data_IF_637329934305
#
_entry.id   IF_637329934305
#
_cell.length_a   1.000
_cell.length_b   1.000
_cell.length_c   1.000
_cell.angle_alpha   90.00
_cell.angle_beta   90.00
_cell.angle_gamma   90.00
#
_symmetry.space_group_name_H-M   'P 1'
#
loop_
_entity.id
_entity.type
_entity.pdbx_description
1 polymer ?
#
# COMPACT_ATOMS: atom_id res chain seq x y z
N UNK A 1 2.75 -2.53 16.23
CA UNK A 1 3.16 -1.17 16.70
C UNK A 1 2.11 -0.77 16.40
N UNK A 2 1.50 0.19 16.66
CA UNK A 2 0.75 1.40 16.56
C UNK A 2 1.70 2.50 15.79
N UNK A 3 1.46 2.75 14.17
CA UNK A 3 2.06 3.97 14.00
C UNK A 3 1.16 5.40 13.78
N UNK A 4 1.90 6.39 14.51
CA UNK A 4 0.82 7.67 14.40
C UNK A 4 1.35 7.75 13.11
N UNK A 5 0.11 8.90 12.09
CA UNK A 5 0.29 9.88 10.84
C UNK A 5 0.54 11.22 11.49
N UNK A 6 1.60 11.49 11.10
CA UNK A 6 2.06 13.02 11.34
C UNK A 6 1.45 13.68 10.03
N UNK A 7 1.64 14.69 10.40
CA UNK A 7 1.30 16.02 8.78
C UNK A 7 1.95 17.34 9.58
N UNK A 8 2.96 18.01 8.93
CA UNK A 8 3.47 18.89 10.12
C UNK A 8 3.17 19.33 11.68
N UNK A 9 3.78 17.80 12.25
CA UNK A 9 3.79 17.58 13.38
C UNK A 9 2.03 17.61 14.03
N UNK A 10 1.31 17.71 13.16
CA UNK A 10 -0.37 17.18 13.69
C UNK A 10 -0.34 16.41 13.77
N UNK A 11 -0.92 15.42 14.55
CA UNK A 11 -1.57 14.02 14.51
C UNK A 11 -2.82 14.27 13.33
N UNK A 12 -2.72 12.75 12.20
CA UNK A 12 -4.18 12.85 11.74
C UNK A 12 -4.48 11.76 12.28
N UNK A 13 -6.06 12.20 12.53
CA UNK A 13 -6.79 11.04 13.26
C UNK A 13 -6.97 10.22 11.81
N UNK A 14 -6.19 9.50 11.20
CA UNK A 14 -6.83 8.67 10.41
C UNK A 14 -5.77 7.33 10.32
N UNK A 15 -6.68 6.20 10.15
CA UNK A 15 -5.58 4.90 10.46
C UNK A 15 -4.89 4.91 9.02
N UNK A 16 -3.50 3.89 9.11
CA UNK A 16 -2.57 4.16 8.23
C UNK A 16 -3.45 3.03 7.03
N UNK A 17 -4.22 2.03 7.06
CA UNK A 17 -4.24 1.26 6.41
C UNK A 17 -5.73 1.90 5.61
N UNK A 18 -6.40 3.39 6.18
CA UNK A 18 -6.96 3.55 4.94
C UNK A 18 -5.94 5.01 4.46
N UNK A 19 -5.37 5.40 4.64
CA UNK A 19 -4.20 5.94 3.71
C UNK A 19 -3.79 5.31 2.66
N UNK A 20 -3.45 3.80 3.17
CA UNK A 20 -2.79 3.19 1.93
C UNK A 20 -3.84 2.82 0.64
N UNK A 21 -5.28 2.46 1.75
CA UNK A 21 -6.09 2.33 0.72
C UNK A 21 -6.65 3.41 -0.23
N UNK A 22 -6.43 4.55 0.43
CA UNK A 22 -6.67 5.52 -0.76
C UNK A 22 -5.51 6.06 -1.63
N UNK A 23 -4.71 5.78 -1.13
CA UNK A 23 -3.50 5.94 -2.45
C UNK A 23 -3.69 4.80 -3.53
N UNK A 24 -3.64 3.87 -2.71
CA UNK A 24 -3.86 2.51 -4.13
C UNK A 24 -5.13 2.58 -4.72
N UNK A 25 -6.21 3.15 -4.02
CA UNK A 25 -7.41 3.61 -5.09
C UNK A 25 -7.30 4.20 -5.99
N UNK A 26 -6.82 5.49 -5.52
CA UNK A 26 -5.82 6.57 -6.82
C UNK A 26 -5.38 6.04 -7.56
N UNK A 27 -4.57 4.95 -7.36
CA UNK A 27 -3.23 4.34 -8.05
C UNK A 27 -3.79 3.93 -9.30
N UNK A 28 -5.13 2.73 -8.67
CA UNK A 28 -5.74 2.28 -9.12
C UNK A 28 -7.19 2.85 -10.11
N UNK A 29 -7.08 4.37 -10.47
CA UNK A 29 -7.91 5.20 -11.16
C UNK A 29 -9.44 4.56 -10.65
N UNK A 30 -9.76 4.36 -9.34
CA UNK A 30 -10.81 3.86 -9.02
C UNK A 30 -12.12 4.70 -8.88
N UNK A 31 -13.13 4.80 -9.43
CA UNK A 31 -14.06 5.58 -9.58
C UNK A 31 -14.48 6.09 -7.67
N UNK A 32 -15.06 7.35 -7.95
CA UNK A 32 -15.02 7.93 -6.38
C UNK A 32 -16.49 6.94 -5.74
N UNK A 33 -17.16 6.73 -6.35
CA UNK A 33 -18.55 5.79 -6.62
C UNK A 33 -18.41 3.99 -6.17
N UNK A 34 -16.98 3.93 -6.66
CA UNK A 34 -16.73 2.61 -6.86
C UNK A 34 -16.63 2.03 -5.41
N UNK A 35 -17.36 0.50 -5.24
CA UNK A 35 -16.90 -0.13 -3.65
C UNK A 35 -15.50 -0.38 -3.88
N UNK A 36 -15.09 0.40 -3.00
CA UNK A 36 -13.28 0.62 -2.85
C UNK A 36 -12.62 -0.61 -2.11
N UNK A 37 -13.51 -1.18 -1.09
CA UNK A 37 -13.09 -1.91 -0.38
C UNK A 37 -13.28 -3.65 -1.13
N UNK A 38 -13.80 -3.65 -1.75
CA UNK A 38 -14.17 -5.04 -2.85
C UNK A 38 -12.84 -4.79 -4.65
N UNK A 39 -12.94 -3.65 -4.57
CA UNK A 39 -11.86 -3.40 -5.60
C UNK A 39 -10.34 -3.65 -4.69
N UNK A 40 -10.25 -3.23 -4.04
CA UNK A 40 -9.03 -3.65 -3.12
C UNK A 40 -8.56 -4.75 -2.95
N UNK A 41 -9.43 -5.56 -2.48
CA UNK A 41 -9.58 -7.13 -2.35
C UNK A 41 -9.03 -7.60 -2.97
N UNK A 42 -10.04 -7.40 -4.58
CA UNK A 42 -9.32 -8.59 -5.68
C UNK A 42 -8.14 -8.21 -5.76
N UNK A 43 -7.94 -6.56 -5.84
CA UNK A 43 -6.24 -6.31 -6.40
C UNK A 43 -5.19 -6.86 -5.46
N UNK A 44 -5.19 -6.84 -4.33
CA UNK A 44 -4.33 -7.46 -3.53
C UNK A 44 -4.54 -9.35 -3.36
N UNK A 45 -5.48 -9.58 -3.51
CA UNK A 45 -5.62 -11.14 -3.75
C UNK A 45 -4.81 -11.55 -5.14
N UNK A 46 -5.22 -11.11 -6.37
CA UNK A 46 -4.76 -10.88 -7.72
C UNK A 46 -3.42 -11.14 -7.63
N UNK A 47 -2.54 -10.11 -6.51
CA UNK A 47 -1.23 -9.81 -6.45
C UNK A 47 -0.58 -11.24 -5.33
N UNK A 48 -1.56 -11.50 -4.73
CA UNK A 48 -0.82 -12.65 -3.72
C UNK A 48 -0.73 -13.41 -4.65
N UNK A 49 -1.41 -14.11 -5.87
CA UNK A 49 -1.96 -15.55 -6.48
C UNK A 49 -0.43 -15.83 -6.99
N UNK A 50 -0.33 -16.77 -7.58
CA UNK A 50 -0.91 -18.78 -7.40
C UNK A 50 -0.37 -18.51 -6.15
N UNK A 51 1.05 -18.17 -5.20
CA UNK A 51 1.77 -18.81 -4.23
C UNK A 51 0.89 -19.17 -2.88
N UNK A 52 0.58 -19.94 -2.43
CA UNK A 52 0.77 -20.94 -1.14
C UNK A 52 1.72 -20.51 -0.06
N UNK A 53 1.72 -19.48 0.15
CA UNK A 53 2.67 -18.76 1.06
C UNK A 53 2.17 -18.87 2.30
N UNK A 54 3.01 -18.99 3.20
CA UNK A 54 2.22 -18.69 4.83
C UNK A 54 2.27 -17.40 5.33
N UNK A 55 0.96 -17.26 6.05
CA UNK A 55 0.53 -15.62 6.28
C UNK A 55 1.70 -14.66 6.57
N UNK A 56 2.33 -15.28 7.21
CA UNK A 56 4.17 -13.77 6.90
C UNK A 56 4.41 -13.51 6.11
N UNK A 57 4.60 -14.55 5.39
CA UNK A 57 5.54 -14.44 4.14
C UNK A 57 4.25 -13.79 2.50
N UNK A 58 3.05 -13.94 2.88
CA UNK A 58 2.19 -13.00 2.42
C UNK A 58 2.12 -11.87 2.58
N UNK A 59 2.18 -11.67 4.00
CA UNK A 59 1.81 -10.29 4.52
C UNK A 59 3.06 -9.79 4.17
N UNK A 60 3.63 -9.92 4.08
CA UNK A 60 5.44 -9.56 3.68
C UNK A 60 5.43 -9.12 2.18
N UNK A 61 5.17 -10.10 1.38
CA UNK A 61 5.40 -10.21 -0.12
C UNK A 61 4.15 -8.79 -0.48
N UNK A 62 2.86 -8.64 0.15
CA UNK A 62 1.60 -8.20 -0.19
C UNK A 62 1.95 -6.62 -0.27
N UNK A 63 2.63 -6.46 1.50
CA UNK A 63 3.52 -5.04 2.10
C UNK A 63 4.32 -4.56 1.05
N UNK A 64 5.72 -5.12 0.75
CA UNK A 64 6.29 -4.78 -0.63
C UNK A 64 5.82 -4.61 -1.40
N UNK A 65 4.80 -5.25 -2.24
CA UNK A 65 4.35 -4.90 -3.72
C UNK A 65 3.34 -3.81 -3.42
N UNK A 66 2.31 -3.67 -2.58
CA UNK A 66 1.69 -2.06 -1.94
C UNK A 66 2.68 -1.27 -2.07
N UNK A 67 3.76 -1.37 -1.14
CA UNK A 67 4.43 -0.15 -1.83
C UNK A 67 4.83 0.22 -2.46
N UNK A 68 5.34 -0.75 -3.25
CA UNK A 68 6.40 -0.26 -4.50
C UNK A 68 4.82 0.21 -5.91
N UNK A 69 3.53 -0.61 -5.46
CA UNK A 69 2.51 0.18 -6.46
C UNK A 69 1.93 1.90 -5.94
N UNK A 70 1.93 2.13 -4.58
CA UNK A 70 2.09 3.79 -4.38
C UNK A 70 2.90 4.22 -4.42
N UNK A 71 4.23 3.58 -4.18
CA UNK A 71 5.61 4.71 -3.90
C UNK A 71 6.13 5.59 -5.51
N UNK A 72 6.30 6.55 -5.00
CA UNK A 72 6.85 7.19 -6.36
C UNK A 72 8.31 6.60 -6.81
N UNK A 73 7.89 6.09 -8.25
CA UNK A 73 9.09 5.56 -8.81
C UNK A 73 10.49 6.38 -8.93
N UNK A 74 10.37 7.86 -8.77
CA UNK A 74 11.86 8.43 -8.59
C UNK A 74 12.33 8.25 -7.58
N UNK A 75 11.65 8.04 -6.01
CA UNK A 75 11.64 8.50 -4.46
C UNK A 75 12.56 7.03 -4.73
N UNK A 76 12.12 5.82 -4.90
CA UNK A 76 11.98 4.23 -5.05
C UNK A 76 13.58 4.21 -5.78
N UNK A 77 14.08 4.27 -7.18
CA UNK A 77 14.88 4.68 -7.84
C UNK A 77 16.12 5.57 -6.87
N UNK A 78 15.98 6.50 -6.25
CA UNK A 78 16.29 7.41 -5.76
C UNK A 78 16.95 6.15 -4.59
N UNK A 79 16.40 5.86 -3.46
CA UNK A 79 16.40 5.19 -2.52
C UNK A 79 17.91 3.47 -2.55
N UNK A 80 16.69 2.97 -3.72
CA UNK A 80 17.91 1.87 -4.59
C UNK A 80 18.82 2.16 -5.04
N UNK A 81 19.31 3.38 -5.13
CA UNK A 81 20.63 4.15 -6.06
C UNK A 81 21.66 4.31 -4.72
N UNK A 82 20.77 4.86 -3.48
CA UNK A 82 21.41 5.11 -2.31
C UNK A 82 22.05 4.00 -1.38
N UNK A 83 21.92 3.04 -2.00
CA UNK A 83 22.50 1.61 -1.34
C UNK A 83 24.73 1.83 -1.29
N UNK A 84 24.95 2.23 -0.33
CA UNK A 84 25.73 1.03 0.06
C UNK A 84 25.69 0.44 0.75
#
# INVERSE_FOLDING_TARGET
>A
MKLQLLIDSKPLDIEIDDVVAGLLAVRLDLPANADQQAALARYLSEKGAPWILDEDHMRRRILRRLILDIADPALIIRHLMTEE
#
